data_IF_735341878429
#
_entry.id   IF_735341878429
#
_cell.length_a   1.000
_cell.length_b   1.000
_cell.length_c   1.000
_cell.angle_alpha   90.00
_cell.angle_beta   90.00
_cell.angle_gamma   90.00
#
_symmetry.space_group_name_H-M   'P 1'
#
loop_
_entity.id
_entity.type
_entity.pdbx_description
1 polymer ?
#
# COMPACT_ATOMS: atom_id res chain seq x y z
N UNK A 1 -3.74 5.74 -0.53
CA UNK A 1 -4.54 4.73 -0.60
C UNK A 1 -4.19 3.91 -1.64
N UNK A 2 -3.79 2.31 -2.01
CA UNK A 2 -3.40 1.86 -3.13
C UNK A 2 -4.55 0.41 -3.10
N UNK A 3 -4.15 0.13 -4.21
CA UNK A 3 -5.17 -1.14 -4.88
C UNK A 3 -4.49 -2.42 -5.70
N UNK A 4 -4.24 -3.79 -5.44
CA UNK A 4 -3.61 -4.83 -6.20
C UNK A 4 -3.65 -4.66 -7.93
N UNK A 5 -4.80 -4.50 -8.15
CA UNK A 5 -5.37 -3.43 -9.62
C UNK A 5 -4.02 -2.35 -10.47
N UNK A 6 -3.47 -2.42 -10.83
CA UNK A 6 -2.53 -1.71 -10.69
C UNK A 6 -2.64 -1.50 -12.91
N UNK A 7 -2.17 -0.24 -13.21
CA UNK A 7 -2.00 -0.07 -14.60
C UNK A 7 -3.73 0.29 -14.87
N UNK A 8 -4.37 0.75 -14.38
CA UNK A 8 -5.97 1.59 -14.53
C UNK A 8 -6.15 2.59 -13.49
N UNK A 9 -7.24 3.18 -14.25
CA UNK A 9 -7.71 4.13 -13.26
C UNK A 9 -8.40 4.35 -11.79
N UNK A 10 -7.70 4.39 -10.93
CA UNK A 10 -7.49 4.63 -9.47
C UNK A 10 -9.38 4.25 -8.90
N UNK A 11 -10.27 5.71 -10.04
CA UNK A 11 -11.59 6.09 -9.41
C UNK A 11 -12.24 4.88 -9.86
N UNK A 12 -11.91 4.55 -11.11
CA UNK A 12 -12.42 3.45 -11.60
C UNK A 12 -12.94 2.01 -10.59
N UNK A 13 -11.30 1.46 -9.99
CA UNK A 13 -11.43 0.55 -8.98
C UNK A 13 -12.48 1.06 -7.79
N UNK A 14 -11.96 1.77 -7.39
CA UNK A 14 -12.98 2.54 -6.30
C UNK A 14 -14.74 2.56 -6.53
N UNK A 15 -14.76 2.54 -7.99
CA UNK A 15 -16.45 2.24 -8.11
C UNK A 15 -16.78 1.01 -8.47
N UNK A 16 -15.95 0.36 -9.38
CA UNK A 16 -16.26 -0.77 -9.43
C UNK A 16 -15.92 -2.43 -8.28
N UNK A 17 -14.81 -2.46 -7.66
CA UNK A 17 -14.01 -3.04 -6.77
C UNK A 17 -13.78 -2.19 -5.61
N UNK A 18 -14.19 -1.76 -4.72
CA UNK A 18 -13.70 -1.07 -3.11
C UNK A 18 -13.26 -1.82 -2.44
N UNK A 19 -13.73 -2.71 -2.52
CA UNK A 19 -12.93 -4.16 -1.25
C UNK A 19 -11.68 -4.12 -1.90
N UNK A 20 -10.90 -4.18 -2.99
CA UNK A 20 -9.66 -3.83 -3.25
C UNK A 20 -8.67 -2.48 -3.31
N UNK A 21 -9.58 -1.52 -2.82
CA UNK A 21 -9.30 0.04 -2.22
C UNK A 21 -8.69 -0.28 -0.76
N UNK A 22 -7.52 0.28 -0.62
CA UNK A 22 -7.00 0.28 0.68
C UNK A 22 -6.65 1.58 1.11
N UNK A 23 -6.71 1.62 2.37
CA UNK A 23 -6.14 3.17 2.87
C UNK A 23 -5.23 2.99 3.81
N UNK A 24 -4.23 3.18 4.64
CA UNK A 24 -3.49 3.64 5.81
C UNK A 24 -3.81 5.12 6.35
N UNK A 25 -4.10 5.01 7.41
CA UNK A 25 -3.63 6.70 8.21
C UNK A 25 -2.32 6.73 8.65
N UNK A 26 -1.66 7.74 8.25
CA UNK A 26 -0.61 7.93 9.24
C UNK A 26 -0.53 9.46 9.72
N UNK A 27 0.21 8.99 11.09
CA UNK A 27 0.18 10.08 11.95
C UNK A 27 1.25 10.73 11.55
N UNK A 28 1.20 12.22 11.49
CA UNK A 28 2.18 13.10 11.12
C UNK A 28 3.83 13.13 12.06
N UNK A 29 2.82 13.22 13.28
CA UNK A 29 4.16 13.17 14.24
C UNK A 29 5.27 12.18 14.49
N UNK A 30 4.87 11.17 14.00
CA UNK A 30 5.28 9.68 14.13
C UNK A 30 5.96 9.04 12.94
N UNK A 31 5.32 9.33 11.78
CA UNK A 31 5.37 9.20 10.24
C UNK A 31 4.98 7.77 10.21
N UNK A 32 5.10 7.60 8.57
CA UNK A 32 4.96 5.96 8.36
C UNK A 32 5.37 4.93 9.13
N UNK A 33 5.58 4.09 9.85
CA UNK A 33 5.59 2.89 10.65
C UNK A 33 5.64 1.79 9.81
N UNK A 34 6.81 1.13 10.39
CA UNK A 34 6.94 -0.83 9.64
C UNK A 34 6.26 -1.47 9.19
N UNK A 35 4.97 -1.27 10.53
CA UNK A 35 3.59 -2.47 9.98
C UNK A 35 2.80 -2.01 9.52
N UNK A 36 2.84 -0.48 8.48
CA UNK A 36 2.06 -0.04 8.02
C UNK A 36 3.07 -0.64 6.43
N UNK A 37 4.21 -0.07 5.98
CA UNK A 37 4.66 -0.63 5.32
C UNK A 37 4.39 -2.28 4.76
N UNK A 38 4.39 -2.95 5.47
CA UNK A 38 4.05 -4.38 5.78
C UNK A 38 2.55 -4.98 5.26
N UNK A 39 1.54 -4.11 5.97
CA UNK A 39 0.54 -4.11 5.35
C UNK A 39 0.18 -3.93 4.51
N UNK A 40 0.68 -3.16 3.80
CA UNK A 40 0.48 -2.30 2.31
C UNK A 40 1.13 -3.44 1.56
N UNK A 41 2.50 -4.09 1.78
CA UNK A 41 2.59 -5.32 0.77
C UNK A 41 2.00 -6.69 0.65
N UNK A 42 1.74 -6.81 1.94
CA UNK A 42 0.40 -8.57 2.36
C UNK A 42 -0.75 -7.71 1.47
N UNK A 43 -1.90 -6.51 1.30
CA UNK A 43 -2.59 -6.41 0.72
C UNK A 43 -2.42 -6.31 -0.57
N UNK A 44 -1.22 -6.43 -1.32
CA UNK A 44 -0.87 -6.34 -2.37
C UNK A 44 -0.18 -7.53 -3.05
N UNK A 45 -0.88 -8.66 -1.98
CA UNK A 45 -0.38 -10.20 -2.61
C UNK A 45 1.37 -10.82 -2.33
N UNK A 46 2.14 -9.91 -1.89
CA UNK A 46 3.45 -9.56 -1.99
C UNK A 46 4.17 -10.79 -1.14
N UNK A 47 5.20 -11.45 -1.35
CA UNK A 47 5.58 -12.59 -0.97
C UNK A 47 7.15 -12.56 -0.30
N UNK A 48 7.92 -13.45 0.00
CA UNK A 48 9.90 -13.18 0.20
C UNK A 48 10.37 -12.33 -0.11
N UNK A 49 11.21 -12.29 -1.11
CA UNK A 49 11.88 -11.17 -1.21
C UNK A 49 10.89 -9.81 -2.12
N UNK A 50 10.29 -10.14 -2.48
CA UNK A 50 9.42 -8.89 -3.02
C UNK A 50 8.64 -7.96 -2.27
N UNK A 51 8.38 -8.88 -0.96
CA UNK A 51 7.28 -8.23 0.12
C UNK A 51 8.47 -7.59 1.28
N UNK A 52 9.79 -7.79 1.20
CA UNK A 52 10.81 -6.84 1.71
C UNK A 52 11.11 -5.60 0.74
N UNK A 53 11.27 -5.68 -0.32
CA UNK A 53 11.53 -4.35 -1.45
C UNK A 53 10.93 -3.57 -1.00
N UNK A 54 9.30 -3.92 -1.12
CA UNK A 54 7.89 -3.46 -1.78
C UNK A 54 7.63 -2.29 0.05
N UNK A 55 8.51 -3.04 1.56
CA UNK A 55 8.36 -2.52 2.79
C UNK A 55 9.52 -1.60 2.59
N UNK A 56 10.50 -1.71 1.90
CA UNK A 56 11.01 -0.54 1.89
C UNK A 56 10.78 0.73 0.92
N UNK A 57 10.52 0.44 -0.15
CA UNK A 57 9.92 0.95 -1.22
C UNK A 57 9.47 1.97 -0.61
N UNK A 58 8.02 1.87 0.15
CA UNK A 58 6.85 2.61 0.21
C UNK A 58 7.35 3.94 1.75
N UNK A 59 8.87 2.72 2.49
CA UNK A 59 9.14 3.86 3.79
C UNK A 59 9.82 5.22 2.61
N UNK A 60 10.37 4.48 2.09
CA UNK A 60 10.89 5.47 0.80
C UNK A 60 10.19 6.40 0.21
N UNK A 61 9.00 6.40 -0.06
CA UNK A 61 8.14 7.11 -1.16
C UNK A 61 7.66 8.38 0.30
N UNK A 62 7.34 8.12 1.46
CA UNK A 62 7.30 8.94 2.65
C UNK A 62 8.05 10.07 2.69
N UNK A 63 9.26 9.38 3.21
CA UNK A 63 10.40 10.01 3.45
C UNK A 63 11.03 11.10 2.32
#
# INVERSE_FOLDING_TARGET
>A
MYSPEGGMNIEEVAEKTPELIFKEEIDPKVGIQPFQCRKVAFNLGLSGQAMKQMTKFVRALYN
#
